data_IF_308884291211
#
_entry.id   IF_308884291211
#
_cell.length_a   1.000
_cell.length_b   1.000
_cell.length_c   1.000
_cell.angle_alpha   90.00
_cell.angle_beta   90.00
_cell.angle_gamma   90.00
#
_symmetry.space_group_name_H-M   'P 1'
#
loop_
_entity.id
_entity.type
_entity.pdbx_description
1 polymer ?
#
# COMPACT_ATOMS: atom_id res chain seq x y z
N UNK A 1 8.43 -1.45 2.24
CA UNK A 1 9.40 -2.81 1.89
C UNK A 1 9.83 -2.93 3.41
N UNK A 2 9.53 -3.73 3.97
CA UNK A 2 10.46 -4.66 5.10
C UNK A 2 10.37 -5.93 4.58
N UNK A 3 11.41 -6.65 4.45
CA UNK A 3 11.56 -7.91 4.54
C UNK A 3 12.17 -8.51 5.95
N UNK A 4 10.85 -8.92 6.37
CA UNK A 4 11.37 -9.83 7.76
C UNK A 4 11.84 -10.96 7.60
N UNK A 5 13.14 -11.24 7.86
CA UNK A 5 13.85 -12.33 7.96
C UNK A 5 12.71 -13.83 8.97
N UNK A 6 12.48 -14.51 8.07
CA UNK A 6 11.90 -15.88 8.83
C UNK A 6 12.99 -17.02 7.98
N UNK A 7 14.06 -17.06 7.67
CA UNK A 7 14.71 -18.42 7.46
C UNK A 7 16.39 -18.68 8.01
N UNK A 8 16.11 -18.46 9.47
CA UNK A 8 17.28 -18.57 10.04
C UNK A 8 16.89 -19.44 11.31
N UNK A 9 16.01 -20.54 11.53
CA UNK A 9 15.52 -21.60 12.35
C UNK A 9 16.38 -22.96 11.77
N UNK A 10 16.24 -23.68 10.58
CA UNK A 10 16.37 -24.59 10.38
C UNK A 10 17.94 -25.04 9.74
N UNK A 11 18.66 -23.78 9.53
CA UNK A 11 20.13 -24.17 8.88
C UNK A 11 20.75 -24.53 10.05
N UNK A 12 20.69 -23.83 11.44
CA UNK A 12 21.67 -24.21 12.62
C UNK A 12 21.39 -25.37 12.98
N UNK A 13 20.43 -26.60 12.70
CA UNK A 13 20.56 -27.60 13.35
C UNK A 13 20.82 -28.39 12.11
N UNK A 14 20.73 -28.44 10.76
CA UNK A 14 21.13 -29.46 9.55
C UNK A 14 22.73 -29.19 9.46
N UNK A 15 23.02 -28.24 9.93
CA UNK A 15 25.03 -27.57 9.95
C UNK A 15 25.56 -28.65 10.89
N UNK A 16 24.87 -28.55 12.12
CA UNK A 16 25.44 -29.32 13.39
C UNK A 16 25.21 -30.94 13.06
N UNK A 17 24.02 -30.83 12.45
CA UNK A 17 24.22 -32.64 12.00
C UNK A 17 25.19 -32.71 10.73
N UNK A 18 24.98 -31.93 10.17
CA UNK A 18 26.26 -32.12 8.69
C UNK A 18 27.65 -32.36 9.27
N UNK A 19 28.03 -31.83 10.66
CA UNK A 19 29.33 -32.10 10.82
C UNK A 19 29.29 -33.30 11.90
N UNK A 20 28.59 -33.69 12.36
CA UNK A 20 28.76 -34.97 13.27
C UNK A 20 28.87 -36.30 12.20
N UNK A 21 28.40 -35.75 10.91
CA UNK A 21 27.98 -37.23 10.27
C UNK A 21 29.06 -37.40 9.54
N UNK A 22 29.85 -36.50 8.96
CA UNK A 22 30.92 -35.70 8.36
C UNK A 22 32.29 -36.83 9.18
N UNK A 23 32.24 -35.96 10.81
CA UNK A 23 33.48 -36.68 11.27
C UNK A 23 33.44 -38.03 11.53
N UNK A 24 32.28 -38.93 11.32
CA UNK A 24 32.23 -40.42 11.96
C UNK A 24 31.97 -40.84 10.60
N UNK A 25 32.13 -40.51 9.67
CA UNK A 25 32.56 -41.06 7.96
C UNK A 25 34.10 -40.75 7.89
N UNK A 26 34.63 -40.03 8.27
CA UNK A 26 35.99 -39.82 8.11
C UNK A 26 36.61 -40.65 9.27
N UNK A 27 36.12 -40.85 10.28
CA UNK A 27 37.16 -41.97 11.57
C UNK A 27 36.50 -43.20 10.87
N UNK A 28 35.45 -43.89 10.16
CA UNK A 28 35.49 -44.95 9.57
C UNK A 28 36.59 -45.24 8.57
N UNK A 29 36.67 -44.23 7.75
CA UNK A 29 37.68 -44.31 6.71
C UNK A 29 38.99 -44.77 7.10
N UNK A 30 39.33 -44.19 8.41
CA UNK A 30 40.82 -43.66 9.04
C UNK A 30 40.72 -45.17 9.45
N UNK A 31 39.85 -45.63 10.03
CA UNK A 31 39.95 -46.93 10.98
C UNK A 31 40.47 -48.06 9.71
N UNK A 32 39.60 -48.06 8.68
CA UNK A 32 39.42 -49.13 7.75
C UNK A 32 41.10 -49.29 6.68
N UNK A 33 41.54 -48.05 6.35
CA UNK A 33 42.97 -47.77 5.79
C UNK A 33 44.14 -48.49 7.00
N UNK A 34 43.62 -48.09 7.83
CA UNK A 34 45.26 -48.87 9.60
C UNK A 34 44.66 -50.33 9.16
N UNK A 35 43.28 -50.89 9.13
CA UNK A 35 43.18 -52.66 9.10
C UNK A 35 43.71 -53.32 7.96
N UNK A 36 43.65 -52.71 6.75
CA UNK A 36 43.91 -53.12 5.63
C UNK A 36 45.93 -53.18 5.17
N UNK A 37 46.69 -52.30 6.08
CA UNK A 37 47.78 -51.96 6.35
C UNK A 37 48.14 -53.10 6.72
N UNK A 38 47.62 -53.25 8.29
CA UNK A 38 48.20 -54.25 8.95
C UNK A 38 47.84 -55.61 8.27
N UNK A 39 46.87 -55.64 8.06
CA UNK A 39 46.37 -57.25 7.41
C UNK A 39 47.67 -57.24 5.56
N UNK A 40 48.26 -56.41 5.28
CA UNK A 40 49.43 -56.87 3.92
C UNK A 40 50.27 -57.12 5.17
N UNK A 41 50.77 -56.00 6.09
CA UNK A 41 52.41 -56.83 6.72
C UNK A 41 52.36 -57.90 7.32
N UNK A 42 50.85 -58.35 7.83
CA UNK A 42 50.93 -60.22 8.03
C UNK A 42 51.03 -60.84 7.14
N UNK A 43 50.28 -60.57 6.20
CA UNK A 43 50.63 -61.26 4.96
C UNK A 43 51.99 -61.14 4.30
N UNK A 44 52.81 -60.24 4.41
CA UNK A 44 54.07 -60.28 4.07
C UNK A 44 54.75 -60.91 4.88
N UNK A 45 54.74 -60.89 6.62
CA UNK A 45 55.17 -61.89 7.56
C UNK A 45 55.21 -63.26 7.00
N UNK A 46 54.25 -63.52 6.40
CA UNK A 46 53.92 -65.20 6.32
C UNK A 46 54.97 -65.19 5.05
N UNK A 47 55.46 -64.66 4.01
CA UNK A 47 56.43 -65.45 2.75
C UNK A 47 57.65 -65.30 2.86
N UNK A 48 58.15 -64.28 3.85
CA UNK A 48 60.01 -64.17 4.30
C UNK A 48 60.33 -64.80 5.24
N UNK A 49 60.19 -66.02 5.32
CA UNK A 49 60.49 -67.25 6.54
C UNK A 49 62.06 -67.01 6.95
N UNK A 50 62.70 -65.79 7.57
CA UNK A 50 63.68 -65.38 9.11
C UNK A 50 63.23 -63.94 9.42
N UNK A 51 62.46 -63.86 9.98
CA UNK A 51 61.69 -62.67 11.22
C UNK A 51 62.46 -63.20 12.77
N UNK A 52 63.77 -62.03 13.03
CA UNK A 52 63.77 -62.03 13.99
C UNK A 52 62.50 -62.11 15.27
N UNK A 53 62.82 -63.41 16.39
CA UNK A 53 61.80 -63.23 16.90
C UNK A 53 61.32 -61.83 18.08
N UNK A 54 62.24 -61.12 17.95
CA UNK A 54 62.29 -59.28 18.54
C UNK A 54 61.29 -58.93 17.73
N UNK A 55 61.48 -58.81 16.20
CA UNK A 55 60.30 -58.39 15.43
C UNK A 55 59.48 -58.88 15.53
N UNK A 56 59.12 -60.18 15.71
CA UNK A 56 57.60 -60.91 15.93
C UNK A 56 57.38 -60.41 17.59
N UNK A 57 58.44 -60.36 18.36
CA UNK A 57 57.78 -60.14 19.63
C UNK A 57 57.02 -58.21 19.70
N UNK A 58 57.89 -57.63 18.88
CA UNK A 58 57.38 -56.35 18.89
C UNK A 58 56.00 -55.67 18.24
N UNK A 59 55.67 -56.53 17.12
CA UNK A 59 54.66 -56.74 16.35
C UNK A 59 54.03 -57.20 17.51
N UNK A 60 53.97 -58.42 17.78
CA UNK A 60 52.63 -58.69 19.39
C UNK A 60 52.18 -57.84 20.63
N UNK A 61 53.54 -56.87 20.66
CA UNK A 61 53.55 -56.18 21.54
C UNK A 61 53.00 -54.79 21.12
N UNK A 62 52.77 -54.22 20.01
CA UNK A 62 52.14 -52.92 19.11
C UNK A 62 50.87 -53.59 18.89
N UNK A 63 50.66 -54.47 18.78
CA UNK A 63 49.06 -55.13 18.43
C UNK A 63 48.40 -55.68 19.98
N UNK A 64 49.35 -55.78 20.88
CA UNK A 64 48.53 -55.82 22.14
C UNK A 64 47.86 -54.72 22.60
N UNK A 65 48.92 -53.78 22.28
CA UNK A 65 48.72 -52.36 22.29
C UNK A 65 47.49 -51.63 22.01
N UNK A 66 47.14 -51.82 20.60
CA UNK A 66 46.44 -51.13 19.66
C UNK A 66 44.89 -51.85 20.03
N UNK A 67 44.94 -53.01 20.07
CA UNK A 67 43.97 -53.67 21.06
C UNK A 67 43.32 -53.19 22.70
N UNK A 68 44.48 -52.94 23.26
CA UNK A 68 44.03 -51.93 24.73
C UNK A 68 43.79 -50.63 24.21
N UNK A 69 44.03 -50.11 23.12
CA UNK A 69 43.44 -48.37 23.32
C UNK A 69 42.16 -49.22 22.58
N UNK A 70 41.55 -50.10 21.20
CA UNK A 70 40.64 -50.17 20.86
C UNK A 70 39.68 -50.44 22.15
N UNK A 71 39.74 -51.28 22.89
CA UNK A 71 38.94 -51.95 24.09
C UNK A 71 38.58 -50.72 24.94
N UNK A 72 39.73 -49.42 25.50
CA UNK A 72 39.10 -47.91 26.22
C UNK A 72 38.37 -47.58 25.06
N UNK A 73 39.01 -47.47 24.03
CA UNK A 73 37.82 -46.51 22.96
C UNK A 73 36.31 -47.09 22.74
N UNK A 74 36.52 -48.27 22.34
CA UNK A 74 35.02 -49.21 22.48
C UNK A 74 34.43 -49.28 24.24
N UNK A 75 35.19 -48.99 25.43
CA UNK A 75 34.45 -48.58 26.43
C UNK A 75 33.82 -47.35 26.71
N UNK A 76 34.81 -46.53 26.32
CA UNK A 76 33.75 -45.08 25.93
C UNK A 76 32.98 -44.29 25.08
N UNK A 77 32.87 -45.57 23.92
CA UNK A 77 31.95 -45.52 23.51
C UNK A 77 30.34 -45.75 24.24
N UNK A 78 30.40 -46.97 25.05
CA UNK A 78 29.56 -47.81 25.49
C UNK A 78 28.94 -47.28 26.49
N UNK A 79 30.00 -46.15 27.64
CA UNK A 79 30.02 -45.06 28.62
C UNK A 79 29.27 -43.81 27.51
N UNK A 80 29.04 -43.67 26.91
CA UNK A 80 28.68 -42.74 25.70
C UNK A 80 27.42 -43.14 25.63
N UNK A 81 26.43 -41.97 26.15
CA UNK A 81 24.77 -42.35 25.67
C UNK A 81 24.52 -42.24 24.26
N UNK A 82 24.98 -43.26 23.33
CA UNK A 82 24.86 -43.02 22.24
C UNK A 82 23.40 -43.28 21.45
N UNK A 83 22.39 -44.60 22.31
CA UNK A 83 21.02 -44.37 22.21
C UNK A 83 20.72 -43.43 22.44
N UNK A 84 20.52 -42.84 23.56
CA UNK A 84 19.72 -41.51 23.90
C UNK A 84 19.93 -39.89 23.58
N UNK A 85 21.42 -40.00 22.47
CA UNK A 85 21.49 -39.14 21.51
C UNK A 85 20.55 -39.27 20.11
N UNK A 86 20.62 -40.85 19.93
CA UNK A 86 19.52 -41.33 18.92
C UNK A 86 18.23 -40.70 18.80
N UNK A 87 17.96 -41.06 20.40
CA UNK A 87 16.48 -41.09 21.13
C UNK A 87 16.32 -39.23 20.87
N UNK A 88 16.61 -38.68 21.22
CA UNK A 88 16.83 -37.34 21.56
C UNK A 88 16.49 -36.84 20.15
N UNK A 89 17.69 -37.25 19.23
CA UNK A 89 17.57 -37.13 17.48
C UNK A 89 16.40 -37.35 16.90
N UNK A 90 15.85 -38.31 17.41
CA UNK A 90 14.29 -38.57 16.69
C UNK A 90 12.97 -37.96 17.30
N UNK A 91 13.30 -37.78 18.45
CA UNK A 91 12.58 -37.04 19.28
C UNK A 91 12.49 -35.59 18.72
N UNK A 92 13.20 -34.65 18.70
CA UNK A 92 13.85 -33.59 18.01
C UNK A 92 13.03 -33.25 16.62
N UNK A 93 14.00 -34.37 15.49
CA UNK A 93 13.11 -34.40 14.46
C UNK A 93 11.38 -34.38 13.91
N UNK A 94 10.81 -35.27 15.14
CA UNK A 94 9.36 -35.81 14.96
C UNK A 94 8.55 -34.31 15.27
N UNK A 95 9.31 -33.66 16.26
CA UNK A 95 9.01 -32.27 16.88
C UNK A 95 9.14 -31.14 15.41
N UNK A 96 9.90 -31.31 14.85
CA UNK A 96 10.18 -30.33 13.88
C UNK A 96 9.16 -30.39 12.80
N UNK A 97 8.57 -31.80 12.33
CA UNK A 97 8.04 -31.92 11.68
C UNK A 97 6.74 -31.60 11.88
N UNK A 98 5.88 -31.88 12.93
CA UNK A 98 4.93 -31.30 13.93
C UNK A 98 4.59 -30.10 13.68
N UNK A 99 5.91 -29.18 14.07
CA UNK A 99 5.97 -27.65 13.70
C UNK A 99 5.59 -27.17 12.56
N UNK A 100 6.60 -28.20 11.13
CA UNK A 100 6.39 -27.53 10.07
C UNK A 100 4.87 -28.02 9.69
N UNK A 101 4.22 -28.91 9.85
CA UNK A 101 2.62 -29.09 9.40
C UNK A 101 1.69 -28.21 9.82
N UNK A 102 2.17 -27.43 11.26
CA UNK A 102 1.29 -26.39 11.63
C UNK A 102 1.78 -25.08 11.31
N UNK A 103 2.81 -24.81 10.47
CA UNK A 103 2.57 -23.92 9.58
C UNK A 103 2.39 -23.63 8.38
N UNK A 104 2.79 -24.89 7.72
CA UNK A 104 2.31 -25.11 6.53
C UNK A 104 0.78 -25.26 6.49
N UNK A 105 -0.14 -25.65 7.41
CA UNK A 105 -1.57 -25.66 7.93
C UNK A 105 -1.86 -23.87 7.42
N UNK A 106 -1.59 -23.20 8.01
CA UNK A 106 -1.22 -21.83 8.28
C UNK A 106 -1.22 -20.77 7.41
N UNK A 107 -0.04 -21.40 6.64
CA UNK A 107 0.38 -20.28 5.21
C UNK A 107 0.06 -20.56 3.99
N UNK A 108 0.38 -21.90 3.71
CA UNK A 108 0.61 -22.34 2.42
C UNK A 108 -0.95 -23.00 1.93
N UNK A 109 -1.93 -23.57 3.02
CA UNK A 109 -3.24 -23.98 2.81
C UNK A 109 -3.94 -22.62 1.92
N UNK A 110 -4.64 -22.87 1.00
CA UNK A 110 -5.56 -22.07 0.65
C UNK A 110 -6.51 -20.96 1.32
N UNK A 111 -7.42 -21.86 2.02
CA UNK A 111 -8.24 -22.23 3.17
C UNK A 111 -7.73 -21.11 4.45
N UNK A 112 -6.45 -21.15 4.28
CA UNK A 112 -5.70 -20.38 5.40
C UNK A 112 -6.07 -19.24 6.13
N UNK A 113 -5.62 -18.96 7.06
CA UNK A 113 -5.82 -17.24 7.66
C UNK A 113 -4.95 -16.34 6.84
N UNK A 114 -4.10 -16.80 6.19
CA UNK A 114 -2.97 -15.82 5.72
C UNK A 114 -3.22 -15.42 4.02
N UNK A 115 -3.89 -16.76 3.58
CA UNK A 115 -4.41 -17.03 2.00
C UNK A 115 -5.14 -15.93 2.14
N UNK A 116 -6.16 -16.10 2.95
CA UNK A 116 -7.43 -14.70 3.11
C UNK A 116 -7.59 -13.88 3.79
N UNK A 117 -6.40 -13.58 3.97
CA UNK A 117 -5.95 -11.40 4.42
C UNK A 117 -4.75 -11.51 3.40
N UNK A 118 -3.89 -12.14 2.85
CA UNK A 118 -3.68 -12.04 1.70
C UNK A 118 -4.77 -11.66 0.47
N UNK A 119 -5.81 -12.35 0.54
CA UNK A 119 -7.00 -12.48 -0.78
C UNK A 119 -7.86 -10.94 -0.78
N UNK A 120 -8.16 -10.54 0.65
CA UNK A 120 -9.12 -9.37 1.23
C UNK A 120 -7.90 -8.40 0.73
N UNK A 121 -6.60 -8.50 0.98
CA UNK A 121 -5.51 -7.15 0.80
C UNK A 121 -5.71 -6.65 -0.68
N UNK A 122 -5.77 -8.04 -1.10
CA UNK A 122 -5.47 -7.32 -2.81
C UNK A 122 -6.71 -6.93 -3.42
N UNK A 123 -8.03 -7.17 -2.72
CA UNK A 123 -9.56 -6.72 -3.15
C UNK A 123 -9.56 -5.39 -2.50
N UNK A 124 -8.70 -5.01 -1.97
CA UNK A 124 -8.82 -3.61 -0.96
C UNK A 124 -8.14 -3.09 -1.89
N UNK A 125 -6.58 -2.94 -2.54
CA UNK A 125 -6.01 -2.44 -3.18
C UNK A 125 -6.69 -2.35 -4.58
N UNK A 126 -7.15 -3.50 -5.18
CA UNK A 126 -7.94 -3.20 -6.52
C UNK A 126 -8.82 -1.87 -5.97
N UNK A 127 -9.69 -1.98 -5.29
CA UNK A 127 -10.87 -1.20 -5.32
C UNK A 127 -10.61 0.17 -4.99
N UNK A 128 -9.14 0.38 -3.74
CA UNK A 128 -8.73 1.72 -4.41
C UNK A 128 -8.24 2.11 -5.15
N UNK A 129 -7.64 1.37 -6.34
CA UNK A 129 -7.05 1.67 -7.48
C UNK A 129 -8.46 2.14 -8.46
N UNK A 130 -9.37 1.57 -8.15
CA UNK A 130 -10.48 1.64 -9.24
C UNK A 130 -11.49 3.14 -8.57
N UNK A 131 -11.07 3.29 -7.21
CA UNK A 131 -11.91 4.72 -6.98
C UNK A 131 -10.53 5.77 -7.20
N UNK A 132 -9.33 5.35 -7.28
CA UNK A 132 -8.23 6.67 -7.46
C UNK A 132 -8.75 7.03 -8.53
N UNK A 133 -8.59 6.23 -9.92
CA UNK A 133 -9.44 6.24 -10.89
C UNK A 133 -10.27 6.90 -11.41
N UNK A 134 -11.07 6.48 -11.18
CA UNK A 134 -12.45 7.05 -10.89
C UNK A 134 -12.96 8.69 -10.67
N UNK A 135 -12.15 8.99 -9.37
CA UNK A 135 -11.94 10.41 -8.63
C UNK A 135 -10.96 11.67 -9.58
N UNK A 136 -10.19 10.50 -10.19
CA UNK A 136 -9.10 11.54 -10.95
C UNK A 136 -9.86 12.03 -12.09
N UNK A 137 -10.39 11.09 -12.83
CA UNK A 137 -11.15 11.29 -14.06
C UNK A 137 -12.39 12.22 -14.04
N UNK A 138 -13.17 12.44 -12.88
CA UNK A 138 -14.39 13.46 -12.08
C UNK A 138 -13.57 14.55 -12.41
N UNK A 139 -12.54 14.94 -11.26
CA UNK A 139 -11.59 15.67 -10.60
C UNK A 139 -11.19 16.55 -12.08
N UNK A 140 -10.33 16.22 -13.13
CA UNK A 140 -10.42 16.60 -14.53
C UNK A 140 -11.69 17.51 -15.30
N UNK A 141 -12.21 16.44 -15.54
CA UNK A 141 -13.50 17.02 -15.79
C UNK A 141 -14.22 17.90 -15.64
N UNK A 142 -14.09 17.76 -14.30
CA UNK A 142 -14.85 19.23 -13.23
C UNK A 142 -14.01 20.86 -13.63
N UNK A 143 -12.71 20.16 -13.58
CA UNK A 143 -11.44 20.96 -13.91
C UNK A 143 -11.65 21.71 -15.32
N UNK A 144 -12.33 20.67 -15.94
CA UNK A 144 -12.38 21.11 -17.69
C UNK A 144 -13.20 22.15 -18.10
N UNK A 145 -14.88 21.58 -17.56
CA UNK A 145 -15.71 22.23 -17.13
C UNK A 145 -15.35 23.64 -16.43
N UNK A 146 -15.37 23.93 -15.51
CA UNK A 146 -14.79 25.15 -15.16
C UNK A 146 -14.26 26.37 -15.66
N UNK A 147 -13.25 25.28 -16.80
CA UNK A 147 -12.31 26.51 -17.29
C UNK A 147 -13.27 26.59 -18.62
N UNK A 148 -13.94 25.81 -19.35
CA UNK A 148 -15.17 26.15 -20.39
C UNK A 148 -15.89 27.11 -19.94
N UNK A 149 -16.41 26.92 -18.32
CA UNK A 149 -17.21 28.21 -18.15
C UNK A 149 -16.80 29.16 -17.95
N UNK A 150 -15.89 29.45 -17.41
CA UNK A 150 -15.00 30.63 -17.33
C UNK A 150 -14.75 31.27 -18.35
N UNK A 151 -14.11 30.39 -19.48
CA UNK A 151 -14.25 31.14 -21.09
C UNK A 151 -15.50 31.94 -21.40
N UNK A 152 -16.65 31.10 -21.07
CA UNK A 152 -18.01 31.39 -21.93
C UNK A 152 -18.25 32.61 -20.87
N UNK A 153 -18.15 32.79 -19.56
CA UNK A 153 -18.25 33.99 -19.10
C UNK A 153 -17.83 35.20 -19.08
N UNK A 154 -16.13 34.93 -19.25
CA UNK A 154 -15.09 35.69 -20.26
C UNK A 154 -15.67 36.66 -21.45
N UNK A 155 -16.05 35.95 -22.63
CA UNK A 155 -16.74 35.80 -23.75
C UNK A 155 -18.31 36.49 -23.61
N UNK A 156 -18.54 36.53 -22.63
CA UNK A 156 -20.33 37.04 -22.89
C UNK A 156 -19.59 38.60 -22.34
N UNK A 157 -20.40 39.40 -23.49
CA UNK A 157 -20.43 41.14 -23.35
C UNK A 157 -21.66 41.30 -23.00
N UNK A 158 -22.09 41.87 -21.84
CA UNK A 158 -23.55 42.48 -21.21
C UNK A 158 -23.41 44.03 -21.54
N UNK A 159 -22.52 44.68 -22.02
CA UNK A 159 -22.17 46.01 -22.20
C UNK A 159 -23.86 46.49 -22.78
N UNK A 160 -23.61 46.43 -24.07
CA UNK A 160 -24.81 46.31 -24.88
C UNK A 160 -26.34 46.54 -24.38
N UNK A 161 -26.63 45.14 -23.69
CA UNK A 161 -27.77 44.68 -22.60
C UNK A 161 -27.53 45.94 -21.88
N UNK A 162 -26.39 46.39 -21.09
CA UNK A 162 -26.48 47.50 -20.42
C UNK A 162 -27.16 48.74 -20.70
N UNK A 163 -26.23 48.97 -21.48
CA UNK A 163 -27.16 50.44 -22.28
C UNK A 163 -28.04 50.37 -23.19
N UNK A 164 -28.71 49.40 -23.38
CA UNK A 164 -30.31 49.10 -23.75
C UNK A 164 -30.98 49.18 -22.94
N UNK A 165 -30.64 48.45 -21.36
CA UNK A 165 -31.61 48.65 -20.29
C UNK A 165 -31.83 49.53 -19.29
N UNK A 166 -30.35 49.70 -19.20
CA UNK A 166 -29.84 51.40 -17.49
C UNK A 166 -29.83 52.23 -18.39
N UNK A 167 -29.47 52.61 -19.47
CA UNK A 167 -28.80 53.40 -19.98
C UNK A 167 -27.39 54.34 -19.52
N UNK A 168 -26.58 52.98 -19.33
CA UNK A 168 -25.10 53.22 -19.12
C UNK A 168 -24.09 53.28 -20.35
N UNK A 169 -23.54 54.25 -20.65
CA UNK A 169 -22.38 54.20 -20.99
C UNK A 169 -21.59 53.34 -21.42
N UNK A 170 -21.30 52.34 -22.50
CA UNK A 170 -20.32 51.16 -22.64
C UNK A 170 -19.22 51.59 -21.67
N UNK A 171 -18.37 50.81 -20.83
CA UNK A 171 -17.29 50.82 -20.14
C UNK A 171 -16.92 51.80 -19.19
N UNK A 172 -18.40 52.34 -18.45
CA UNK A 172 -18.62 52.75 -17.41
C UNK A 172 -18.81 52.22 -16.15
N UNK A 173 -17.74 52.23 -15.22
CA UNK A 173 -17.84 51.26 -13.86
C UNK A 173 -19.02 51.65 -12.87
N UNK A 174 -19.51 50.92 -12.11
CA UNK A 174 -20.91 50.80 -11.57
C UNK A 174 -20.82 51.82 -10.52
N UNK A 175 -19.50 52.41 -9.84
CA UNK A 175 -19.47 53.44 -9.03
C UNK A 175 -19.27 55.01 -9.58
N UNK A 176 -19.03 55.01 -10.94
CA UNK A 176 -19.13 56.29 -11.83
C UNK A 176 -20.34 56.05 -12.35
N UNK A 177 -20.75 55.27 -12.84
CA UNK A 177 -22.28 55.61 -13.93
C UNK A 177 -23.52 56.21 -12.99
N UNK A 178 -24.03 57.21 -13.62
CA UNK A 178 -25.12 57.58 -13.76
C UNK A 178 -26.31 57.24 -13.13
N UNK A 179 -26.34 56.38 -14.07
CA UNK A 179 -27.38 55.06 -14.30
C UNK A 179 -26.79 53.74 -14.53
N UNK A 180 -25.88 52.99 -13.63
CA UNK A 180 -25.77 52.15 -12.91
C UNK A 180 -25.73 51.25 -13.79
N UNK A 181 -25.67 50.24 -13.77
CA UNK A 181 -25.31 49.02 -14.62
C UNK A 181 -26.31 47.41 -14.80
N UNK A 182 -26.24 46.54 -15.53
CA UNK A 182 -26.60 44.86 -15.50
C UNK A 182 -25.74 44.45 -13.83
N UNK A 183 -26.49 44.32 -12.65
CA UNK A 183 -26.05 43.34 -11.45
C UNK A 183 -25.49 44.41 -10.66
N UNK A 184 -24.88 45.72 -11.08
CA UNK A 184 -24.77 47.44 -10.39
C UNK A 184 -25.61 46.54 -8.98
N UNK A 185 -25.20 47.55 -7.58
CA UNK A 185 -25.52 47.34 -6.78
C UNK A 185 -24.97 48.83 -6.11
N UNK A 186 -25.40 49.39 -5.16
CA UNK A 186 -25.57 50.60 -4.49
C UNK A 186 -24.98 50.62 -3.22
N UNK A 187 -24.53 51.39 -2.63
CA UNK A 187 -23.43 50.87 -1.13
C UNK A 187 -24.93 50.44 0.28
N UNK A 188 -26.11 50.80 -0.23
CA UNK A 188 -27.22 50.24 0.29
C UNK A 188 -27.70 48.47 0.22
N UNK A 189 -26.92 48.14 -0.99
CA UNK A 189 -27.33 46.84 -1.30
C UNK A 189 -28.37 46.95 -2.45
N UNK A 190 -28.99 47.53 -3.02
CA UNK A 190 -30.33 47.97 -3.69
C UNK A 190 -29.43 47.86 -5.19
N UNK A 191 -30.58 47.22 -5.71
CA UNK A 191 -29.46 47.76 -7.66
C UNK A 191 -29.78 49.04 -7.85
N UNK A 192 -29.17 49.08 -8.66
CA UNK A 192 -28.27 50.67 -9.35
C UNK A 192 -28.46 50.66 -11.09
N UNK A 193 -29.63 50.68 -11.75
CA UNK A 193 -30.09 50.42 -13.16
C UNK A 193 -31.12 51.78 -13.62
N UNK A 194 -30.85 52.53 -14.56
CA UNK A 194 -31.83 53.50 -14.88
C UNK A 194 -31.52 54.52 -13.62
N UNK A 195 -32.29 55.85 -14.35
CA UNK A 195 -33.22 56.99 -13.67
C UNK A 195 -32.65 57.92 -14.52
N UNK A 196 -33.37 58.86 -14.15
CA UNK A 196 -33.78 60.10 -14.69
C UNK A 196 -32.75 60.81 -15.49
N UNK A 197 -33.20 60.39 -16.75
CA UNK A 197 -31.99 60.93 -18.29
C UNK A 197 -31.19 60.03 -18.51
N UNK A 198 -31.47 58.68 -18.43
CA UNK A 198 -30.51 57.70 -18.55
C UNK A 198 -31.21 56.95 -20.42
N UNK A 199 -32.63 57.36 -20.13
CA UNK A 199 -32.75 56.77 -21.53
C UNK A 199 -32.76 55.17 -21.74
N UNK A 200 -32.46 54.82 -20.86
CA UNK A 200 -32.64 53.23 -20.97
C UNK A 200 -34.50 53.16 -20.73
N UNK A 201 -34.50 51.24 -21.33
CA UNK A 201 -35.82 50.81 -20.93
C UNK A 201 -36.03 51.14 -18.97
N UNK A 202 -35.12 51.21 -18.76
CA UNK A 202 -36.12 51.34 -17.22
C UNK A 202 -36.10 52.62 -17.08
N UNK A 203 -35.74 53.40 -17.27
CA UNK A 203 -36.13 54.94 -17.19
C UNK A 203 -37.68 55.10 -17.69
N UNK A 204 -37.41 54.77 -19.13
CA UNK A 204 -38.56 54.70 -20.31
C UNK A 204 -40.05 53.94 -19.50
N UNK A 205 -40.00 52.70 -19.05
CA UNK A 205 -41.07 52.36 -18.07
C UNK A 205 -41.40 53.05 -16.83
N UNK A 206 -40.37 53.46 -15.95
CA UNK A 206 -41.00 54.32 -14.80
C UNK A 206 -40.96 55.41 -15.35
N UNK A 207 -40.86 56.62 -16.36
CA UNK A 207 -41.65 57.59 -16.67
C UNK A 207 -43.24 57.02 -17.48
N UNK A 208 -43.52 56.56 -18.01
CA UNK A 208 -44.63 55.68 -18.58
C UNK A 208 -45.59 55.41 -17.08
N UNK A 209 -44.92 55.15 -16.43
CA UNK A 209 -45.53 54.56 -14.94
C UNK A 209 -45.97 55.87 -13.86
N UNK A 210 -45.00 56.83 -13.99
CA UNK A 210 -45.38 58.08 -13.49
C UNK A 210 -46.03 58.63 -13.84
N UNK A 211 -46.42 58.52 -14.98
CA UNK A 211 -47.48 59.32 -16.16
C UNK A 211 -48.49 59.05 -16.28
N UNK A 212 -48.69 57.18 -16.21
CA UNK A 212 -50.06 56.67 -16.01
C UNK A 212 -50.43 57.23 -14.42
N UNK A 213 -50.14 56.91 -13.42
CA UNK A 213 -49.99 57.53 -11.99
C UNK A 213 -50.66 59.06 -11.97
N UNK A 214 -50.10 59.81 -12.58
CA UNK A 214 -50.67 60.93 -12.62
C UNK A 214 -51.68 61.15 -13.23
N UNK A 215 -52.38 60.35 -14.35
CA UNK A 215 -53.72 60.56 -14.80
C UNK A 215 -54.79 60.05 -14.07
N UNK A 216 -54.04 58.54 -13.30
CA UNK A 216 -55.01 58.12 -12.44
C UNK A 216 -55.64 59.16 -11.05
N UNK A 217 -54.46 59.93 -10.98
CA UNK A 217 -54.76 61.13 -9.82
C UNK A 217 -55.67 62.10 -10.03
N UNK A 218 -55.86 62.51 -11.70
CA UNK A 218 -56.38 63.47 -12.21
C UNK A 218 -57.94 63.38 -12.56
N UNK A 219 -58.29 61.57 -12.80
CA UNK A 219 -59.20 61.16 -13.26
C UNK A 219 -59.90 61.03 -11.53
N UNK A 220 -59.06 60.55 -10.16
CA UNK A 220 -59.62 60.74 -9.27
C UNK A 220 -60.61 62.25 -8.83
N UNK A 221 -59.65 63.27 -9.26
CA UNK A 221 -60.02 64.52 -8.78
C UNK A 221 -61.36 64.92 -9.60
N UNK A 222 -60.95 64.63 -10.84
CA UNK A 222 -62.15 64.88 -11.88
C UNK A 222 -63.24 64.20 -11.54
N UNK A 223 -63.35 62.98 -11.14
CA UNK A 223 -64.37 62.42 -10.45
C UNK A 223 -65.18 63.25 -9.41
N UNK A 224 -64.56 63.58 -8.69
CA UNK A 224 -64.62 63.62 -6.90
C UNK A 224 -65.24 65.67 -7.48
N UNK A 225 -65.01 66.11 -8.41
CA UNK A 225 -65.84 67.65 -8.71
C UNK A 225 -66.83 66.94 -9.61
N UNK A 226 -66.96 66.09 -10.25
CA UNK A 226 -68.30 65.94 -10.71
C UNK A 226 -69.68 65.22 -9.93
N UNK A 227 -68.82 64.40 -8.77
CA UNK A 227 -69.69 64.10 -7.19
C UNK A 227 -70.37 65.49 -6.58
N UNK A 228 -69.61 66.25 -6.43
CA UNK A 228 -69.83 67.59 -5.87
C UNK A 228 -70.87 68.28 -6.49
N UNK A 229 -70.71 68.75 -7.97
CA UNK A 229 -71.70 69.26 -8.80
C UNK A 229 -72.80 68.20 -8.72
N UNK A 230 -72.83 67.28 -8.58
CA UNK A 230 -74.07 66.37 -8.35
C UNK A 230 -75.45 66.25 -7.71
N UNK A 231 -74.43 67.02 -6.41
CA UNK A 231 -75.19 66.92 -5.06
C UNK A 231 -75.69 68.63 -4.80
N UNK A 232 -75.46 69.39 -6.09
CA UNK A 232 -76.05 70.68 -6.21
C UNK A 232 -77.31 70.40 -7.08
#
# INVERSE_FOLDING_TARGET
MHQSNVTHFPFFFFFSFLFLWLACRKLKSEVWEKVEEVEKRIAQINLNGSVKLDDLQADADSVGKALKELGQQLEYMKISNVRGAMDSINKYFQMSLEAEKKVNASAVNPDSILEHSGSKRREVEDLIDEKYLEFKGRQEEQSRFLDELAGEVQNLDLSLLSEKACGTTVGASCEVSQCGGLGCLTEDGKRKCGGDGCNGLVDKANGAWKTAMNFDKEIQSAMAEVEELSKL
#
